data_IF_169839997993
#
_entry.id   IF_169839997993
#
_cell.length_a   1.000
_cell.length_b   1.000
_cell.length_c   1.000
_cell.angle_alpha   90.00
_cell.angle_beta   90.00
_cell.angle_gamma   90.00
#
_symmetry.space_group_name_H-M   'P 1'
#
loop_
_entity.id
_entity.type
_entity.pdbx_description
1 polymer ?
#
# COMPACT_ATOMS: atom_id res chain seq x y z
N UNK A 1 -15.69 -9.30 -21.90
CA UNK A 1 -15.40 -8.63 -20.70
C UNK A 1 -15.13 -7.55 -20.41
N UNK A 2 -16.09 -6.80 -19.83
CA UNK A 2 -15.83 -5.41 -19.50
C UNK A 2 -14.98 -5.31 -18.50
N UNK A 3 -13.29 -4.90 -18.88
CA UNK A 3 -12.69 -4.56 -17.66
C UNK A 3 -12.87 -3.07 -17.22
N UNK A 4 -13.52 -2.97 -16.55
CA UNK A 4 -13.79 -1.04 -15.81
C UNK A 4 -12.08 -1.00 -15.18
N UNK A 5 -12.10 -0.17 -15.95
CA UNK A 5 -10.56 0.57 -15.64
C UNK A 5 -10.51 1.46 -14.03
N UNK A 6 -10.46 0.75 -13.18
CA UNK A 6 -10.54 1.02 -11.75
C UNK A 6 -9.17 1.90 -11.70
N UNK A 7 -9.29 3.32 -12.13
CA UNK A 7 -8.77 4.65 -12.28
C UNK A 7 -8.18 4.36 -10.85
N UNK A 8 -6.71 4.10 -10.40
CA UNK A 8 -6.17 4.12 -9.13
C UNK A 8 -6.31 6.04 -8.13
N UNK A 9 -7.43 5.73 -8.05
CA UNK A 9 -7.74 7.17 -7.19
C UNK A 9 -6.43 7.43 -6.14
N UNK A 10 -5.96 8.70 -6.54
CA UNK A 10 -4.07 8.94 -5.85
C UNK A 10 -4.50 9.04 -4.79
N UNK A 11 -3.50 7.64 -4.20
CA UNK A 11 -3.88 7.65 -2.62
C UNK A 11 -3.92 9.02 -2.00
N UNK A 12 -5.06 8.95 -1.35
CA UNK A 12 -5.73 10.11 -0.32
C UNK A 12 -5.03 10.46 0.52
N UNK A 13 -5.14 11.93 0.86
CA UNK A 13 -4.27 12.70 1.74
C UNK A 13 -4.66 12.03 3.72
N UNK A 14 -5.79 10.89 3.73
CA UNK A 14 -6.22 10.37 4.73
C UNK A 14 -5.87 9.41 4.80
N UNK A 15 -6.20 8.88 6.14
CA UNK A 15 -6.21 6.87 6.49
C UNK A 15 -7.21 7.02 6.03
N UNK A 16 -8.05 5.39 5.37
CA UNK A 16 -9.02 5.17 4.49
C UNK A 16 -9.50 4.31 5.96
N UNK A 17 -9.31 3.68 7.05
CA UNK A 17 -9.67 3.58 8.40
C UNK A 17 -10.27 4.53 9.45
N UNK A 18 -9.54 5.32 9.57
CA UNK A 18 -10.14 6.69 10.82
C UNK A 18 -10.39 8.07 9.54
N UNK A 19 -9.90 7.92 8.65
CA UNK A 19 -9.94 9.37 8.46
C UNK A 19 -9.33 10.67 8.60
N UNK A 20 -8.12 10.02 9.29
CA UNK A 20 -6.71 11.02 9.99
C UNK A 20 -6.29 11.28 8.77
N UNK A 21 -6.00 12.71 9.01
CA UNK A 21 -5.19 13.30 8.31
C UNK A 21 -3.45 13.07 7.98
N UNK A 22 -2.77 12.36 6.83
CA UNK A 22 -1.68 11.46 6.87
C UNK A 22 -0.60 12.62 6.85
N UNK A 23 0.16 12.36 7.80
CA UNK A 23 1.54 13.19 8.11
C UNK A 23 2.41 12.68 6.53
N UNK A 24 3.33 13.57 6.34
CA UNK A 24 4.74 13.83 5.39
C UNK A 24 5.16 12.39 5.34
N UNK A 25 5.57 11.78 6.15
CA UNK A 25 6.14 10.40 6.51
C UNK A 25 5.42 9.46 6.16
N UNK A 26 3.87 9.15 6.45
CA UNK A 26 3.04 8.02 6.24
C UNK A 26 2.50 8.12 5.21
N UNK A 27 2.52 9.15 4.32
CA UNK A 27 2.45 9.35 3.27
C UNK A 27 3.48 8.80 2.10
N UNK A 28 4.91 8.74 2.52
CA UNK A 28 6.16 8.43 1.92
C UNK A 28 6.08 7.61 1.72
N UNK A 29 5.59 6.92 3.13
CA UNK A 29 5.33 4.90 2.92
C UNK A 29 4.40 4.43 2.14
N UNK A 30 3.48 5.14 2.18
CA UNK A 30 2.56 4.27 1.41
C UNK A 30 2.51 4.64 -0.13
N UNK A 31 3.09 5.54 -0.74
CA UNK A 31 3.63 6.06 -1.81
C UNK A 31 4.73 5.02 -2.02
N UNK A 32 6.07 4.66 -1.08
CA UNK A 32 6.70 3.44 -1.52
C UNK A 32 6.55 2.07 -1.46
N UNK A 33 5.73 1.68 -0.78
CA UNK A 33 4.66 0.54 -0.05
C UNK A 33 3.25 0.10 -1.61
N UNK A 34 3.01 1.35 -2.28
CA UNK A 34 2.39 1.37 -3.50
C UNK A 34 0.94 0.48 -2.69
N UNK A 35 0.96 0.33 -1.09
CA UNK A 35 -0.22 -0.11 -0.23
C UNK A 35 -1.35 0.68 -0.15
N UNK A 36 -2.47 0.27 0.80
CA UNK A 36 -3.63 1.20 1.54
C UNK A 36 -3.05 2.43 1.95
N UNK A 37 -3.85 3.83 1.82
CA UNK A 37 -3.81 4.91 2.03
C UNK A 37 -3.76 4.59 3.91
N UNK A 38 -2.43 4.22 4.82
CA UNK A 38 -2.80 3.95 6.50
C UNK A 38 -2.10 4.84 6.95
N UNK A 39 -2.69 5.22 8.14
CA UNK A 39 -2.05 6.10 9.49
C UNK A 39 -1.03 4.89 10.17
N UNK A 40 0.11 5.09 10.70
CA UNK A 40 1.35 4.62 11.16
C UNK A 40 0.71 3.18 11.87
N UNK A 41 -0.45 3.92 12.82
CA UNK A 41 -0.87 2.93 13.91
C UNK A 41 -1.84 2.03 13.16
N UNK A 42 -2.67 1.95 11.92
CA UNK A 42 -3.49 1.00 11.17
C UNK A 42 -2.09 0.63 9.93
N UNK A 43 -1.50 1.22 9.92
CA UNK A 43 -0.07 0.45 8.31
C UNK A 43 0.55 -0.84 9.42
N UNK A 44 0.44 -1.07 11.05
CA UNK A 44 1.34 -1.59 11.39
C UNK A 44 1.00 -3.02 11.14
N UNK A 45 -0.73 -3.18 10.58
CA UNK A 45 -1.24 -4.55 10.33
C UNK A 45 -0.71 -5.30 8.86
N UNK A 46 -0.13 -4.55 8.10
CA UNK A 46 0.75 -4.77 7.19
C UNK A 46 1.60 -5.30 7.09
N UNK A 47 2.07 -6.57 6.77
CA UNK A 47 3.33 -7.58 7.16
C UNK A 47 3.76 -7.48 5.14
N UNK A 48 5.04 -6.50 5.66
CA UNK A 48 5.53 -6.89 4.44
C UNK A 48 5.79 -8.16 3.90
N UNK A 49 4.94 -8.38 2.59
CA UNK A 49 5.36 -9.81 1.66
C UNK A 49 6.65 -9.74 1.48
N UNK A 50 7.74 -10.09 2.22
CA UNK A 50 9.15 -10.62 1.47
C UNK A 50 8.44 -11.35 0.29
N UNK A 51 9.04 -10.71 -1.06
CA UNK A 51 8.81 -10.87 -2.07
C UNK A 51 10.33 -12.53 -2.20
N UNK A 52 9.26 -13.57 -2.04
CA UNK A 52 10.12 -14.78 -2.26
C UNK A 52 10.65 -15.03 -3.65
N UNK A 53 12.49 -14.82 -2.88
CA UNK A 53 13.20 -14.89 -4.26
C UNK A 53 12.75 -16.66 -4.90
N UNK A 54 12.15 -16.42 -6.19
CA UNK A 54 11.98 -17.50 -6.75
C UNK A 54 13.42 -18.11 -7.39
N UNK A 55 14.42 -18.58 -6.51
CA UNK A 55 15.12 -19.30 -7.27
C UNK A 55 15.11 -20.62 -7.83
N UNK A 56 14.37 -20.64 -8.88
CA UNK A 56 14.51 -21.58 -9.29
C UNK A 56 15.60 -22.21 -9.94
N UNK A 57 16.05 -23.50 -9.02
CA UNK A 57 17.12 -23.91 -9.20
C UNK A 57 17.07 -24.59 -10.32
N UNK A 58 17.80 -24.41 -11.05
CA UNK A 58 18.22 -25.63 -12.72
C UNK A 58 18.43 -26.51 -12.45
N UNK A 59 18.04 -27.98 -12.03
CA UNK A 59 18.15 -29.05 -12.35
C UNK A 59 18.08 -29.92 -13.37
#
# INVERSE_FOLDING_TARGET
MDLEEHTLEAAGERCEECGAKLTPEELKVVMESGGPTLCAIHATDVLPLEEEAAEDETA
#
